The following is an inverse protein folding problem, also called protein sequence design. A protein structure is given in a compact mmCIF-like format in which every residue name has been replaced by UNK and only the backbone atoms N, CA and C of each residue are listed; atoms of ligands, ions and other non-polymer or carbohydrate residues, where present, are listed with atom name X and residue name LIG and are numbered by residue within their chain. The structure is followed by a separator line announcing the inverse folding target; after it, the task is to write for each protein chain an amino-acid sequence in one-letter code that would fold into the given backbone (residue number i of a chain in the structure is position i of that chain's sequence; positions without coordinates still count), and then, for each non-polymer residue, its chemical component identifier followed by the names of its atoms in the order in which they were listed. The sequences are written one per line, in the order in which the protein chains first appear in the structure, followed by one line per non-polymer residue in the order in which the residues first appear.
data_IF_227700598047
#
_entry.id   IF_227700598047
#
_cell.length_a   1.000
_cell.length_b   1.000
_cell.length_c   1.000
_cell.angle_alpha   90.00
_cell.angle_beta   90.00
_cell.angle_gamma   90.00
#
_symmetry.space_group_name_H-M   'P 1'
#
loop_
_entity.id
_entity.type
_entity.pdbx_description
1 polymer ?
#
# COMPACT_ATOMS: atom_id res chain seq x y z
N UNK A 1 -17.79 -7.29 -4.42
CA UNK A 1 -18.60 -6.47 -5.62
C UNK A 1 -17.59 -6.49 -6.25
N UNK A 2 -16.49 -6.07 -6.40
CA UNK A 2 -15.40 -6.78 -7.92
C UNK A 2 -15.75 -8.21 -8.41
N UNK A 3 -16.19 -8.44 -7.90
CA UNK A 3 -16.36 -9.55 -8.71
C UNK A 3 -17.53 -9.93 -9.29
N UNK A 4 -18.54 -9.40 -8.85
CA UNK A 4 -20.14 -9.26 -9.43
C UNK A 4 -19.86 -8.48 -10.62
N UNK A 5 -19.22 -7.77 -11.31
CA UNK A 5 -18.80 -6.53 -12.54
C UNK A 5 -18.12 -7.26 -12.99
N UNK A 6 -17.15 -8.27 -12.82
CA UNK A 6 -16.28 -8.46 -13.58
C UNK A 6 -16.99 -8.59 -15.20
N UNK A 7 -15.93 -8.18 -16.33
CA UNK A 7 -16.50 -8.12 -17.67
C UNK A 7 -15.11 -8.70 -18.19
N UNK A 8 -15.24 -9.69 -18.81
CA UNK A 8 -14.54 -10.59 -19.96
C UNK A 8 -14.81 -10.26 -21.33
N UNK A 9 -12.86 -9.22 -21.11
CA UNK A 9 -12.62 -8.80 -22.92
C UNK A 9 -12.44 -10.32 -24.11
N UNK A 10 -12.78 -9.40 -25.42
CA UNK A 10 -12.48 -10.49 -26.36
C UNK A 10 -11.51 -11.53 -26.37
N UNK A 11 -10.23 -10.89 -25.73
CA UNK A 11 -8.74 -11.64 -25.28
C UNK A 11 -8.96 -12.84 -24.11
N UNK A 12 -10.13 -12.98 -23.35
CA UNK A 12 -10.26 -13.63 -22.26
C UNK A 12 -10.20 -13.17 -21.36
N UNK A 13 -9.33 -12.20 -21.21
CA UNK A 13 -8.76 -11.23 -19.85
C UNK A 13 -10.18 -11.10 -19.24
N UNK A 14 -9.84 -10.66 -17.92
CA UNK A 14 -11.06 -10.10 -17.12
C UNK A 14 -10.37 -8.84 -16.34
N UNK A 15 -11.64 -7.46 -16.41
CA UNK A 15 -11.26 -6.61 -16.63
C UNK A 15 -12.61 -5.71 -15.01
N UNK A 16 -12.31 -5.39 -13.83
CA UNK A 16 -12.97 -4.96 -12.73
C UNK A 16 -12.44 -3.67 -12.01
N UNK A 17 -12.88 -3.29 -11.40
CA UNK A 17 -12.41 -2.27 -10.52
C UNK A 17 -13.57 -1.45 -10.08
N UNK A 18 -13.09 -0.26 -9.22
CA UNK A 18 -14.21 0.75 -8.64
C UNK A 18 -14.59 1.32 -10.05
N UNK A 19 -14.47 1.67 -10.60
CA UNK A 19 -14.74 2.50 -11.95
C UNK A 19 -15.72 1.69 -12.60
N UNK A 20 -15.52 0.39 -12.75
CA UNK A 20 -16.68 -0.53 -13.38
C UNK A 20 -17.74 -0.65 -12.18
N UNK A 21 -17.92 -0.90 -11.14
CA UNK A 21 -18.94 -1.16 -10.32
C UNK A 21 -19.93 0.26 -10.02
N UNK A 22 -19.50 1.40 -10.50
CA UNK A 22 -19.71 2.66 -10.23
C UNK A 22 -20.53 3.27 -11.70
N UNK A 23 -20.03 2.72 -12.66
CA UNK A 23 -20.20 2.50 -14.00
C UNK A 23 -21.90 1.47 -14.06
N UNK A 24 -21.54 0.58 -14.00
CA UNK A 24 -22.33 -0.61 -14.06
C UNK A 24 -23.54 -1.27 -13.05
N UNK A 25 -23.09 -0.68 -11.77
CA UNK A 25 -23.78 -1.19 -10.57
C UNK A 25 -24.59 0.42 -10.39
N UNK A 26 -24.10 1.41 -10.37
CA UNK A 26 -24.95 3.01 -10.03
C UNK A 26 -25.06 3.57 -11.76
N UNK A 27 -25.60 2.98 -12.89
CA UNK A 27 -25.07 3.60 -13.99
C UNK A 27 -25.04 4.84 -14.41
N UNK A 28 -23.81 5.61 -13.24
CA UNK A 28 -23.05 6.96 -13.70
C UNK A 28 -21.80 6.75 -14.08
N UNK A 29 -21.74 6.33 -15.44
CA UNK A 29 -20.67 6.56 -15.96
C UNK A 29 -19.42 7.98 -15.79
N UNK A 30 -20.10 9.31 -15.32
CA UNK A 30 -19.36 9.94 -15.31
C UNK A 30 -18.51 9.74 -14.10
N UNK A 31 -18.90 9.17 -13.07
CA UNK A 31 -18.16 9.15 -12.14
C UNK A 31 -17.07 7.68 -11.62
N UNK A 32 -17.48 6.59 -12.28
CA UNK A 32 -16.48 5.62 -13.07
C UNK A 32 -15.41 6.28 -13.66
N UNK A 33 -15.38 7.35 -14.75
CA UNK A 33 -14.41 7.94 -15.08
C UNK A 33 -13.58 8.70 -14.31
N UNK A 34 -14.38 9.56 -13.29
CA UNK A 34 -13.64 10.28 -12.68
C UNK A 34 -12.71 9.54 -11.26
N UNK A 35 -13.02 8.66 -10.81
CA UNK A 35 -12.52 7.60 -10.31
C UNK A 35 -11.48 6.96 -10.86
N UNK A 36 -11.42 7.01 -12.06
CA UNK A 36 -10.44 5.85 -13.13
C UNK A 36 -9.46 6.84 -13.17
N UNK A 37 -9.53 8.42 -13.46
CA UNK A 37 -8.67 9.11 -13.32
C UNK A 37 -7.53 9.63 -12.10
N UNK A 38 -8.59 9.82 -10.87
CA UNK A 38 -7.84 9.71 -9.95
C UNK A 38 -7.21 8.81 -9.42
N UNK A 39 -7.32 7.01 -9.74
CA UNK A 39 -6.25 6.37 -9.24
C UNK A 39 -5.58 6.40 -10.23
N UNK A 40 -5.33 7.08 -11.30
CA UNK A 40 -4.14 6.96 -12.40
C UNK A 40 -3.30 8.34 -11.92
N UNK A 41 -4.00 8.96 -10.99
CA UNK A 41 -2.96 10.23 -10.82
C UNK A 41 -2.52 9.89 -9.18
N UNK A 42 -3.16 9.43 -8.66
CA UNK A 42 -2.75 8.57 -7.35
C UNK A 42 -1.68 7.81 -7.18
N UNK A 43 -2.08 6.42 -8.39
CA UNK A 43 -0.78 5.63 -8.00
C UNK A 43 -0.02 5.78 -9.08
N UNK A 44 0.06 6.73 -10.01
CA UNK A 44 0.77 6.69 -11.41
C UNK A 44 1.87 8.04 -10.74
N UNK A 45 1.42 8.97 -10.05
CA UNK A 45 1.97 9.84 -9.42
C UNK A 45 2.42 9.87 -7.95
N UNK A 46 1.24 10.18 -7.40
CA UNK A 46 1.76 10.38 -5.93
C UNK A 46 1.99 8.97 -5.20
N UNK A 47 1.75 7.94 -5.50
CA UNK A 47 2.28 7.03 -4.32
C UNK A 47 4.08 7.16 -4.96
N UNK A 48 4.34 6.92 -6.34
CA UNK A 48 5.62 6.66 -6.64
C UNK A 48 6.78 7.98 -6.35
N UNK A 49 5.90 9.26 -6.34
CA UNK A 49 6.94 10.03 -5.63
C UNK A 49 7.04 10.29 -4.44
N UNK A 50 5.83 10.34 -3.15
CA UNK A 50 6.03 10.30 -2.14
C UNK A 50 6.88 9.15 -1.80
N UNK A 51 6.90 7.76 -2.28
CA UNK A 51 7.82 6.85 -1.79
C UNK A 51 9.19 6.83 -1.72
N UNK A 52 10.02 7.30 -3.23
CA UNK A 52 10.92 7.95 -4.21
C UNK A 52 11.32 8.39 -2.74
N UNK A 53 10.79 10.15 -2.32
CA UNK A 53 10.98 11.00 -1.67
C UNK A 53 11.58 10.49 0.02
N UNK A 54 10.40 9.43 0.21
CA UNK A 54 11.16 9.11 1.80
C UNK A 54 12.69 8.55 1.99
N UNK A 55 12.51 7.79 0.38
CA UNK A 55 13.45 7.10 0.36
C UNK A 55 15.28 7.88 0.47
N UNK A 56 14.92 8.97 -0.08
CA UNK A 56 16.15 9.59 -0.27
C UNK A 56 16.09 10.78 0.74
N UNK A 57 15.46 11.19 1.17
CA UNK A 57 15.72 11.98 3.01
C UNK A 57 15.38 10.69 4.01
N UNK A 58 15.60 9.75 3.50
CA UNK A 58 15.85 8.62 4.75
C UNK A 58 17.75 8.75 4.30
N UNK A 59 17.98 8.56 3.47
CA UNK A 59 19.22 8.30 2.99
C UNK A 59 20.18 9.51 3.26
N UNK A 60 19.65 10.72 2.77
CA UNK A 60 20.17 12.38 3.10
C UNK A 60 20.26 12.21 5.06
N UNK A 61 19.13 11.84 5.66
CA UNK A 61 19.19 11.30 7.08
C UNK A 61 20.21 10.90 7.83
N UNK A 62 20.38 9.36 7.53
CA UNK A 62 21.06 8.49 8.00
C UNK A 62 22.71 8.81 7.47
N UNK A 63 22.64 9.14 6.02
CA UNK A 63 24.62 9.13 5.76
C UNK A 63 24.60 10.09 5.07
N UNK A 64 23.66 11.32 4.96
CA UNK A 64 24.20 12.64 4.44
C UNK A 64 24.11 12.98 2.68
N UNK A 65 24.07 11.75 2.43
CA UNK A 65 23.86 11.93 0.85
C UNK A 65 22.95 12.65 0.45
N UNK A 66 23.28 13.43 -0.57
CA UNK A 66 22.23 14.88 -1.57
C UNK A 66 20.66 13.81 -2.13
N UNK A 67 20.00 14.12 -1.70
CA UNK A 67 18.86 13.61 -2.52
C UNK A 67 18.72 13.21 -4.09
N UNK A 68 19.33 14.65 -4.96
CA UNK A 68 19.47 14.63 -5.94
C UNK A 68 20.22 13.38 -7.00
N UNK A 69 21.32 12.79 -6.06
CA UNK A 69 22.74 11.68 -6.41
C UNK A 69 21.58 10.62 -6.14
N UNK A 70 21.09 10.16 -5.32
CA UNK A 70 20.07 9.59 -4.54
C UNK A 70 18.65 8.94 -5.31
N UNK A 71 18.06 9.69 -5.96
CA UNK A 71 17.37 9.90 -6.57
C UNK A 71 17.34 9.50 -7.86
N UNK A 72 18.24 9.85 -8.33
CA UNK A 72 19.18 9.26 -9.81
C UNK A 72 19.73 7.87 -10.23
N UNK A 73 20.41 7.56 -8.93
CA UNK A 73 20.38 6.15 -8.68
C UNK A 73 19.20 5.03 -8.57
N UNK A 74 18.46 6.07 -7.61
CA UNK A 74 17.29 5.31 -7.64
C UNK A 74 15.93 4.72 -9.00
N UNK A 75 16.57 5.86 -9.74
CA UNK A 75 15.85 5.84 -10.63
C UNK A 75 15.90 5.21 -11.88
N UNK A 76 17.67 4.75 -12.05
CA UNK A 76 18.26 3.90 -12.59
C UNK A 76 17.91 2.50 -12.60
N UNK A 77 17.95 2.03 -11.15
CA UNK A 77 17.57 1.02 -10.75
C UNK A 77 16.14 0.39 -11.03
N UNK A 78 15.05 1.22 -10.83
CA UNK A 78 13.97 0.79 -10.97
C UNK A 78 13.65 0.86 -12.52
N UNK A 79 14.51 2.00 -13.17
CA UNK A 79 14.43 1.83 -15.02
C UNK A 79 14.99 0.46 -15.40
N UNK A 80 15.87 -0.08 -14.73
CA UNK A 80 16.33 -1.54 -15.14
C UNK A 80 15.54 -2.68 -15.05
N UNK A 81 14.42 -2.45 -13.83
CA UNK A 81 13.65 -3.62 -13.30
C UNK A 81 12.23 -3.42 -14.66
N UNK A 82 12.00 -1.65 -14.92
CA UNK A 82 10.88 -1.64 -15.64
C UNK A 82 11.03 -2.37 -16.89
N UNK A 83 12.21 -2.21 -17.56
CA UNK A 83 12.61 -2.87 -19.33
C UNK A 83 12.20 -3.96 -19.49
N UNK A 84 12.29 -4.80 -18.40
CA UNK A 84 11.84 -6.35 -18.28
C UNK A 84 10.77 -6.87 -18.04
N UNK A 85 9.79 -5.53 -18.20
CA UNK A 85 8.08 -5.71 -18.35
C UNK A 85 7.54 -6.35 -16.77
N UNK A 86 6.46 -6.62 -16.91
CA UNK A 86 5.77 -7.07 -16.12
C UNK A 86 5.74 -8.50 -15.29
N UNK A 87 6.81 -9.19 -16.05
CA UNK A 87 7.06 -10.86 -15.49
C UNK A 87 8.68 -10.55 -14.83
N UNK A 88 8.97 -9.46 -15.10
CA UNK A 88 10.58 -8.70 -14.35
C UNK A 88 10.18 -8.23 -12.77
N UNK A 89 9.28 -7.58 -13.19
CA UNK A 89 8.68 -6.50 -11.77
C UNK A 89 8.30 -7.72 -10.70
N UNK A 90 7.43 -8.30 -11.28
CA UNK A 90 6.90 -9.52 -10.10
C UNK A 90 7.53 -10.67 -9.71
N UNK A 91 8.59 -10.86 -10.04
CA UNK A 91 10.25 -12.12 -9.66
C UNK A 91 10.54 -11.15 -9.07
N UNK A 92 11.08 -9.86 -9.08
CA UNK A 92 12.12 -8.92 -8.00
C UNK A 92 11.21 -8.89 -6.96
N UNK A 93 9.66 -8.46 -7.14
CA UNK A 93 8.98 -7.92 -5.61
C UNK A 93 8.54 -9.73 -5.12
N UNK A 94 8.88 -10.72 -5.53
CA UNK A 94 8.43 -12.22 -5.03
C UNK A 94 9.67 -11.69 -4.00
N UNK A 95 10.91 -11.67 -4.20
CA UNK A 95 11.91 -11.55 -3.62
C UNK A 95 12.02 -10.74 -3.01
N UNK A 96 11.90 -9.08 -2.58
CA UNK A 96 12.13 -8.19 -2.46
C UNK A 96 10.93 -8.12 -0.97
N UNK A 97 9.78 -8.63 -1.22
CA UNK A 97 8.78 -8.50 0.18
C UNK A 97 9.32 -9.56 0.91
N UNK A 98 9.34 -10.96 0.83
CA UNK A 98 9.67 -11.94 1.90
C UNK A 98 11.19 -11.14 2.58
N UNK A 99 11.83 -10.55 1.89
CA UNK A 99 13.51 -9.88 2.27
C UNK A 99 13.34 -8.85 3.11
N UNK A 100 12.62 -7.86 2.78
CA UNK A 100 12.14 -6.18 3.22
C UNK A 100 11.72 -6.52 4.62
N UNK A 101 10.94 -7.72 4.79
CA UNK A 101 9.51 -7.85 5.53
C UNK A 101 11.13 -8.77 6.74
N UNK A 102 11.71 -9.73 6.41
CA UNK A 102 12.43 -10.03 7.60
C UNK A 102 13.71 -9.11 8.04
N UNK A 103 14.07 -8.20 7.21
CA UNK A 103 14.69 -7.57 7.84
C UNK A 103 14.36 -6.28 8.80
N UNK A 104 13.20 -6.23 8.57
CA UNK A 104 12.66 -4.70 9.42
C UNK A 104 12.36 -5.22 10.62
N UNK A 105 11.62 -6.73 10.41
CA UNK A 105 11.18 -7.36 11.77
C UNK A 105 12.50 -7.32 12.44
N UNK A 106 13.55 -7.89 12.67
CA UNK A 106 14.91 -8.68 12.74
C UNK A 106 15.44 -7.05 14.03
N UNK A 107 15.48 -6.02 12.25
CA UNK A 107 15.93 -5.05 12.74
C UNK A 107 15.01 -4.23 14.28
N UNK A 108 13.76 -4.19 14.08
CA UNK A 108 12.97 -3.62 15.13
C UNK A 108 13.08 -4.80 16.40
N UNK A 109 13.08 -5.55 16.20
CA UNK A 109 13.51 -6.54 17.64
C UNK A 109 14.38 -6.51 18.31
N UNK A 110 15.68 -6.67 17.45
CA UNK A 110 16.94 -5.83 17.93
C UNK A 110 16.99 -4.76 18.83
N UNK A 111 15.79 -3.38 18.43
CA UNK A 111 16.45 -2.28 18.82
C UNK A 111 14.81 -2.51 20.19
N UNK A 112 14.14 -3.21 20.21
CA UNK A 112 13.45 -3.55 21.44
C UNK A 112 13.94 -4.52 22.67
N UNK A 113 15.15 -4.98 22.03
CA UNK A 113 15.69 -5.81 23.23
C UNK A 113 16.86 -5.11 23.90
N UNK A 114 17.04 -4.18 23.02
CA UNK A 114 18.55 -3.24 23.39
C UNK A 114 17.77 -2.08 24.31
N UNK A 115 16.80 -1.70 24.19
CA UNK A 115 15.69 -0.48 24.87
C UNK A 115 14.79 -1.13 25.77
N UNK A 116 14.80 -2.49 26.16
CA UNK A 116 13.62 -2.96 26.97
C UNK A 116 12.82 -2.28 27.75
N UNK A 117 13.73 -1.30 28.55
CA UNK A 117 12.92 -0.86 29.89
C UNK A 117 12.12 0.71 29.36
N UNK A 118 12.86 0.80 27.99
CA UNK A 118 11.48 2.05 27.57
C UNK A 118 10.31 2.13 27.32
N UNK A 119 10.48 0.53 26.55
CA UNK A 119 9.12 -0.04 26.05
C UNK A 119 7.73 -0.03 26.89
N UNK A 120 7.86 -0.21 28.42
CA UNK A 120 6.61 -0.27 28.89
C UNK A 120 6.35 1.68 28.81
N UNK A 121 6.89 2.27 29.06
CA UNK A 121 6.82 3.49 29.32
C UNK A 121 6.18 4.55 28.10
N UNK A 122 6.89 4.00 26.70
CA UNK A 122 6.46 4.03 24.90
C UNK A 122 5.05 3.86 24.83
N UNK A 123 4.28 2.51 25.84
CA UNK A 123 3.22 1.83 25.64
C UNK A 123 1.84 2.97 26.24
N UNK A 124 2.66 3.41 27.77
CA UNK A 124 1.78 4.24 28.10
C UNK A 124 1.84 5.52 27.66
N UNK A 125 3.28 5.81 26.96
CA UNK A 125 2.57 7.42 26.24
C UNK A 125 1.93 7.23 25.62
N UNK A 126 1.47 6.11 24.45
CA UNK A 126 0.61 5.79 23.20
C UNK A 126 -0.64 5.71 23.67
N UNK A 127 -1.00 5.01 24.88
CA UNK A 127 -2.28 5.20 25.40
C UNK A 127 -2.59 6.49 26.04
N UNK A 128 -1.87 7.13 26.55
CA UNK A 128 -2.09 8.33 27.13
C UNK A 128 -2.57 9.65 25.75
N UNK A 129 -1.71 9.64 24.85
CA UNK A 129 -1.67 10.14 23.43
C UNK A 129 -2.88 10.14 22.91
N UNK A 130 -3.58 8.90 22.81
CA UNK A 130 -4.55 8.29 22.16
C UNK A 130 -6.19 8.60 23.14
N UNK A 131 -5.77 8.84 24.36
CA UNK A 131 -7.01 9.19 25.65
C UNK A 131 -7.13 10.27 25.90
N UNK A 132 -5.98 11.43 26.11
CA UNK A 132 -5.74 12.72 26.62
C UNK A 132 -6.56 13.52 26.78
N UNK A 133 -7.25 13.71 27.97
CA UNK A 133 -8.23 14.54 28.66
C UNK A 133 -7.63 16.07 28.84
N UNK A 134 -6.99 17.07 28.28
CA UNK A 134 -6.71 17.86 28.80
C UNK A 134 -6.87 18.98 27.32
N UNK A 135 -7.40 20.21 27.61
CA UNK A 135 -7.81 21.26 26.17
C UNK A 135 -6.76 21.24 25.55
N UNK A 136 -5.24 21.59 26.20
CA UNK A 136 -4.11 21.89 24.71
C UNK A 136 -3.94 20.40 24.26
N UNK A 137 -3.60 19.41 25.30
CA UNK A 137 -3.65 17.49 24.42
C UNK A 137 -4.64 17.53 23.46
N UNK A 138 -5.90 17.92 23.74
CA UNK A 138 -7.07 17.58 22.67
C UNK A 138 -6.92 17.55 21.49
N UNK A 139 -5.94 19.20 20.83
CA UNK A 139 -5.36 19.61 19.98
C UNK A 139 -4.47 18.58 19.26
N UNK A 140 -3.74 18.29 20.26
CA UNK A 140 -2.25 17.42 20.17
C UNK A 140 -3.19 16.02 19.51
N UNK A 141 -3.50 15.20 20.44
CA UNK A 141 -4.50 13.70 20.19
C UNK A 141 -5.08 14.03 18.96
N UNK A 142 -5.96 14.73 18.41
CA UNK A 142 -6.68 15.12 17.35
C UNK A 142 -6.03 15.11 16.57
N UNK A 143 -4.91 16.06 15.77
CA UNK A 143 -4.04 15.80 14.92
C UNK A 143 -2.59 14.57 14.92
N UNK A 144 -2.93 13.85 16.14
CA UNK A 144 -2.05 12.51 15.93
C UNK A 144 -3.24 11.16 15.59
N UNK A 145 -4.51 11.82 15.60
CA UNK A 145 -5.71 10.81 15.17
C UNK A 145 -5.90 11.12 14.02
N UNK A 146 -5.67 12.14 14.09
CA UNK A 146 -5.92 12.72 11.79
C UNK A 146 -4.76 11.87 11.55
N UNK A 147 -3.77 12.22 11.66
CA UNK A 147 -2.59 11.78 10.81
C UNK A 147 -2.01 10.59 11.31
N UNK A 148 -2.53 9.67 12.07
CA UNK A 148 -2.56 8.32 12.30
C UNK A 148 -3.42 7.83 11.33
N UNK A 149 -4.64 8.15 11.28
CA UNK A 149 -5.61 7.79 10.51
C UNK A 149 -5.63 7.60 9.06
N UNK A 150 -4.96 9.08 8.86
CA UNK A 150 -4.15 9.73 7.03
C UNK A 150 -3.24 8.59 6.96
N UNK A 151 -2.58 8.41 7.72
CA UNK A 151 -1.23 7.33 7.82
C UNK A 151 -1.80 5.65 7.55
N UNK A 152 -2.76 5.01 8.68
CA UNK A 152 -3.26 4.08 8.47
C UNK A 152 -3.66 3.72 6.69
N UNK A 153 -4.77 4.68 6.84
CA UNK A 153 -5.70 4.57 5.54
C UNK A 153 -4.76 4.37 4.35
N UNK A 154 -3.49 5.23 4.00
CA UNK A 154 -2.42 5.04 3.06
C UNK A 154 -1.50 3.71 3.12
N UNK A 155 -1.36 3.48 4.35
CA UNK A 155 -0.42 1.97 4.69
C UNK A 155 -0.95 0.96 4.27
N UNK A 156 -2.87 0.89 4.51
CA UNK A 156 -3.52 -0.51 4.51
C UNK A 156 -4.20 -0.47 3.14
N UNK A 157 -3.97 0.96 2.05
CA UNK A 157 -4.63 0.80 1.05
C UNK A 157 -6.49 1.37 1.38
N UNK A 158 -6.67 1.30 2.68
CA UNK A 158 -8.20 0.95 3.05
C UNK A 158 -9.11 1.85 2.63
N UNK A 159 -9.84 2.00 1.07
CA UNK A 159 -10.73 2.79 0.97
C UNK A 159 -10.31 3.41 -0.38
N UNK A 160 -8.96 3.23 -0.53
CA UNK A 160 -8.33 3.55 -1.96
C UNK A 160 -9.15 3.12 -3.00
N UNK A 161 -9.57 1.73 -3.30
CA UNK A 161 -10.02 1.50 -4.22
C UNK A 161 -9.40 0.75 -5.22
N UNK A 162 -7.58 0.23 -4.69
CA UNK A 162 -7.13 -0.37 -5.52
C UNK A 162 -7.61 -1.61 -5.24
N UNK A 163 -7.75 -2.24 -3.89
CA UNK A 163 -7.54 -3.29 -3.43
C UNK A 163 -8.69 -4.58 -4.65
N UNK A 164 -10.04 -4.30 -4.86
CA UNK A 164 -10.52 -4.55 -6.01
C UNK A 164 -10.71 -4.35 -7.17
N UNK A 165 -9.45 -3.54 -7.83
CA UNK A 165 -8.81 -3.86 -9.08
C UNK A 165 -8.05 -5.43 -9.48
N UNK A 166 -7.02 -5.58 -8.18
CA UNK A 166 -6.37 -6.80 -7.96
C UNK A 166 -6.89 -8.13 -7.83
N UNK A 167 -8.37 -7.64 -6.95
CA UNK A 167 -9.31 -8.99 -6.87
C UNK A 167 -10.41 -8.87 -8.31
N UNK A 168 -10.13 -8.36 -9.16
CA UNK A 168 -10.69 -8.23 -10.28
C UNK A 168 -10.04 -9.19 -11.50
N UNK A 169 -9.29 -9.77 -11.44
CA UNK A 169 -8.11 -9.70 -12.46
C UNK A 169 -8.20 -11.14 -12.13
N UNK A 170 -7.79 -11.99 -10.94
CA UNK A 170 -7.71 -13.42 -10.84
C UNK A 170 -8.92 -14.39 -11.26
N UNK A 171 -8.73 -15.53 -11.68
CA UNK A 171 -9.65 -15.94 -12.25
C UNK A 171 -9.99 -16.82 -11.23
N UNK A 172 -11.61 -17.08 -10.74
CA UNK A 172 -11.71 -17.87 -9.54
C UNK A 172 -13.15 -18.28 -9.71
N UNK A 173 -13.27 -19.66 -8.78
CA UNK A 173 -15.12 -20.07 -8.85
C UNK A 173 -15.64 -19.98 -8.29
N UNK A 174 -15.59 -19.83 -7.07
CA UNK A 174 -16.24 -18.93 -5.87
C UNK A 174 -15.89 -18.03 -5.14
N UNK A 175 -17.02 -16.48 -4.92
CA UNK A 175 -16.88 -15.36 -4.52
C UNK A 175 -16.32 -15.46 -2.84
N UNK A 176 -16.81 -16.41 -2.03
CA UNK A 176 -16.75 -16.21 -0.61
C UNK A 176 -15.00 -16.43 -0.37
N UNK A 177 -14.48 -17.96 -0.97
CA UNK A 177 -13.05 -18.30 -0.65
C UNK A 177 -12.05 -17.44 -1.21
N UNK A 178 -12.38 -16.17 -1.85
CA UNK A 178 -11.85 -15.02 -2.29
C UNK A 178 -11.65 -13.98 -1.31
N UNK A 179 -12.57 -13.81 -0.40
CA UNK A 179 -12.57 -12.59 0.44
C UNK A 179 -11.32 -13.08 1.59
N UNK A 180 -11.13 -13.94 2.41
CA UNK A 180 -10.58 -14.50 3.22
C UNK A 180 -8.84 -14.74 3.00
N UNK A 181 -8.99 -14.47 1.06
CA UNK A 181 -7.62 -14.75 0.81
C UNK A 181 -7.45 -13.44 0.17
N UNK A 182 -8.19 -12.20 0.13
CA UNK A 182 -7.28 -10.83 -0.38
C UNK A 182 -7.20 -10.16 0.71
N UNK A 183 -7.44 -10.67 2.24
CA UNK A 183 -7.16 -10.25 3.58
C UNK A 183 -5.80 -10.85 3.94
N UNK A 184 -5.27 -11.88 3.33
CA UNK A 184 -4.07 -12.54 3.77
C UNK A 184 -3.32 -12.67 2.43
N UNK A 185 -1.79 -12.06 2.12
CA UNK A 185 -1.07 -12.27 0.86
C UNK A 185 -0.91 -13.85 1.03
N UNK A 186 -1.81 -14.74 0.69
CA UNK A 186 -1.62 -15.92 0.84
C UNK A 186 -0.89 -16.04 -0.83
N UNK A 187 0.02 -17.12 -1.06
CA UNK A 187 0.61 -17.25 -1.85
C UNK A 187 -0.46 -18.28 -2.87
N UNK A 188 -0.62 -18.02 -3.71
CA UNK A 188 -0.98 -19.15 -4.96
C UNK A 188 -0.67 -20.19 -5.17
N UNK A 189 -1.37 -21.02 -4.34
CA UNK A 189 -1.35 -22.85 -4.62
C UNK A 189 -2.16 -22.61 -6.18
N UNK A 190 -1.60 -22.85 -6.94
CA UNK A 190 -1.80 -23.87 -8.63
C UNK A 190 -2.47 -25.03 -8.44
N UNK A 191 -3.59 -24.75 -8.91
CA UNK A 191 -4.25 -26.21 -9.06
C UNK A 191 -5.12 -26.18 -10.44
N UNK A 192 -4.82 -27.10 -10.94
CA UNK A 192 -4.80 -27.46 -12.69
C UNK A 192 -5.69 -27.36 -12.68
#
# INVERSE_FOLDING_TARGET
MAQLYKRKDVRGQYYGGPSFYIEYGLNKRWLGVLMAILLIVTFGFSFNGLQSHAVTHSLQNAFGIDPSHSGIVLAVLLGLVFVGGIKRIAKVADLLVPVKTLAYVAVTLYVIVLQFDYVPMMLLTIIKSAFGLDQAFAGLVGSAIVMGGKRGVFANEAGLGSAPNVAAVAEVKHPILRLVASCWHAPRRTLG
#
